data_IF_053234199252
#
_entry.id   IF_053234199252
#
_cell.length_a   1.000
_cell.length_b   1.000
_cell.length_c   1.000
_cell.angle_alpha   90.00
_cell.angle_beta   90.00
_cell.angle_gamma   90.00
#
_symmetry.space_group_name_H-M   'P 1'
#
loop_
_entity.id
_entity.type
_entity.pdbx_description
1 polymer ?
#
# COMPACT_ATOMS: atom_id res chain seq x y z
N UNK A 1 62.98 -80.12 19.05
CA UNK A 1 62.89 -79.06 18.90
C UNK A 1 61.48 -78.54 18.33
N UNK A 2 60.34 -78.24 19.02
CA UNK A 2 59.08 -77.81 18.19
C UNK A 2 58.67 -76.26 18.44
N UNK A 3 58.63 -75.19 17.16
CA UNK A 3 58.34 -73.94 17.39
C UNK A 3 56.94 -73.61 17.34
N UNK A 4 56.05 -73.04 18.22
CA UNK A 4 54.56 -73.44 18.40
C UNK A 4 54.48 -71.74 17.87
N UNK A 5 53.59 -71.83 16.61
CA UNK A 5 53.35 -70.63 16.31
C UNK A 5 51.92 -70.43 16.84
N UNK A 6 51.95 -69.12 17.59
CA UNK A 6 50.63 -68.62 18.26
C UNK A 6 50.14 -67.45 17.15
N UNK A 7 48.96 -67.96 16.37
CA UNK A 7 48.09 -67.37 15.54
C UNK A 7 47.12 -66.04 16.59
N UNK A 8 47.23 -64.98 16.41
CA UNK A 8 46.70 -63.73 16.88
C UNK A 8 45.53 -63.67 16.18
N UNK A 9 44.51 -63.65 16.90
CA UNK A 9 43.14 -63.75 16.36
C UNK A 9 42.77 -62.49 16.11
N UNK A 10 42.91 -61.47 15.25
CA UNK A 10 42.73 -59.79 14.78
C UNK A 10 41.17 -60.01 16.03
N UNK A 11 40.95 -59.34 17.01
CA UNK A 11 39.78 -58.90 17.46
C UNK A 11 39.20 -57.53 16.28
N UNK A 12 37.83 -57.86 15.67
CA UNK A 12 36.84 -56.74 14.98
C UNK A 12 36.92 -55.53 15.91
N UNK A 13 37.27 -54.15 16.11
CA UNK A 13 36.67 -53.15 16.89
C UNK A 13 35.59 -52.70 15.61
N UNK A 14 34.57 -52.87 16.01
CA UNK A 14 33.36 -51.71 15.48
C UNK A 14 32.31 -51.82 16.23
N UNK A 15 32.17 -50.76 17.13
CA UNK A 15 30.93 -50.61 17.96
C UNK A 15 30.39 -48.92 18.61
N UNK A 16 32.16 -48.74 18.44
CA UNK A 16 31.93 -47.09 19.08
C UNK A 16 31.26 -46.14 18.17
N UNK A 17 31.23 -46.17 16.92
CA UNK A 17 31.10 -45.23 15.78
C UNK A 17 29.58 -44.72 16.04
N UNK A 18 29.20 -46.25 15.69
CA UNK A 18 27.32 -45.96 15.67
C UNK A 18 26.88 -45.65 16.85
N UNK A 19 26.98 -45.48 17.55
CA UNK A 19 27.03 -44.92 18.84
C UNK A 19 27.13 -43.80 19.18
N UNK A 20 28.25 -43.03 18.57
CA UNK A 20 28.26 -41.74 18.60
C UNK A 20 27.66 -41.25 17.92
N UNK A 21 27.23 -41.27 16.47
CA UNK A 21 26.31 -40.64 15.72
C UNK A 21 24.64 -40.61 15.81
N UNK A 22 24.38 -41.27 16.82
CA UNK A 22 22.95 -41.45 17.43
C UNK A 22 22.82 -40.68 18.71
N UNK A 23 23.97 -40.44 19.52
CA UNK A 23 23.72 -39.56 20.49
C UNK A 23 24.46 -37.87 20.21
N UNK A 24 25.11 -38.10 18.89
CA UNK A 24 25.12 -36.51 18.43
C UNK A 24 24.04 -36.36 17.59
N UNK A 25 22.93 -36.87 16.77
CA UNK A 25 21.70 -36.12 16.67
C UNK A 25 20.45 -35.89 17.21
N UNK A 26 20.44 -36.93 18.88
CA UNK A 26 19.97 -36.84 19.81
C UNK A 26 20.17 -35.47 20.58
N UNK A 27 21.95 -35.22 20.73
CA UNK A 27 22.10 -33.47 21.07
C UNK A 27 22.27 -33.21 20.04
N UNK A 28 22.30 -32.87 19.30
CA UNK A 28 21.38 -31.84 17.91
C UNK A 28 20.41 -31.84 17.94
N UNK A 29 19.28 -32.42 18.35
CA UNK A 29 18.28 -32.35 18.45
C UNK A 29 17.56 -31.52 19.67
N UNK A 30 18.75 -31.75 20.60
CA UNK A 30 18.56 -30.89 22.14
C UNK A 30 18.55 -29.27 21.54
N UNK A 31 19.56 -28.91 20.86
CA UNK A 31 20.16 -27.70 20.65
C UNK A 31 19.57 -26.73 19.57
N UNK A 32 19.07 -27.34 19.00
CA UNK A 32 18.12 -26.69 17.37
C UNK A 32 16.71 -26.45 17.87
N UNK A 33 16.05 -25.21 17.76
CA UNK A 33 15.03 -25.36 17.62
C UNK A 33 14.68 -24.97 16.55
N UNK A 34 13.74 -26.33 15.99
CA UNK A 34 13.32 -26.66 14.97
C UNK A 34 13.13 -27.92 14.82
N UNK A 35 12.18 -28.27 13.27
CA UNK A 35 12.43 -29.81 12.96
C UNK A 35 13.86 -30.39 12.49
N UNK A 36 13.79 -31.31 12.75
CA UNK A 36 15.61 -31.96 12.52
C UNK A 36 14.87 -33.47 11.70
N UNK A 37 15.69 -33.52 10.77
CA UNK A 37 14.85 -34.93 9.90
C UNK A 37 16.76 -35.66 9.03
N UNK A 38 16.67 -36.69 9.17
CA UNK A 38 17.68 -37.27 8.09
C UNK A 38 17.34 -38.53 7.34
N UNK A 39 18.04 -38.27 5.93
CA UNK A 39 17.47 -39.31 5.49
C UNK A 39 18.10 -39.56 4.46
N UNK A 40 18.43 -41.39 4.04
CA UNK A 40 19.52 -41.84 3.54
C UNK A 40 19.01 -42.61 2.81
N UNK A 41 19.63 -42.90 1.34
CA UNK A 41 18.67 -44.40 0.59
C UNK A 41 17.44 -43.87 0.26
N UNK A 42 16.90 -42.90 0.59
CA UNK A 42 15.45 -42.62 0.36
C UNK A 42 14.90 -43.07 1.53
N UNK A 43 15.48 -43.72 2.78
CA UNK A 43 14.82 -43.89 3.85
C UNK A 43 14.84 -42.91 4.97
N UNK A 44 13.84 -42.75 5.47
CA UNK A 44 13.92 -41.58 7.21
C UNK A 44 15.08 -42.51 7.87
N UNK A 45 15.70 -42.11 8.18
CA UNK A 45 16.38 -42.60 9.81
C UNK A 45 16.15 -42.01 11.05
N UNK A 46 16.25 -40.63 10.59
CA UNK A 46 16.14 -40.04 12.06
C UNK A 46 14.77 -38.51 11.76
N UNK A 47 13.65 -38.25 13.10
CA UNK A 47 13.61 -37.38 13.21
C UNK A 47 13.24 -36.83 14.50
N UNK A 48 12.99 -36.08 14.45
CA UNK A 48 12.93 -35.15 16.16
C UNK A 48 11.47 -34.98 16.33
N UNK A 49 11.16 -35.03 17.38
CA UNK A 49 9.82 -34.66 17.93
C UNK A 49 9.26 -33.20 17.46
N UNK A 50 10.30 -32.33 17.11
CA UNK A 50 9.49 -30.84 16.99
C UNK A 50 9.52 -30.87 15.28
N UNK A 51 10.02 -32.08 14.46
CA UNK A 51 9.83 -32.52 13.00
C UNK A 51 8.28 -33.30 12.43
N UNK A 52 8.21 -33.93 13.74
CA UNK A 52 6.88 -34.43 13.57
C UNK A 52 5.76 -33.77 13.59
N UNK A 53 5.70 -32.70 14.63
CA UNK A 53 4.82 -31.77 15.14
C UNK A 53 4.61 -30.78 14.43
N UNK A 54 5.97 -30.10 13.70
CA UNK A 54 5.34 -29.27 12.85
C UNK A 54 4.89 -29.96 11.14
N UNK A 55 5.36 -31.18 11.08
CA UNK A 55 4.53 -31.78 9.72
C UNK A 55 3.37 -32.08 10.25
N UNK A 56 2.56 -32.76 11.82
CA UNK A 56 1.27 -32.75 11.72
C UNK A 56 -0.01 -31.29 11.90
N UNK A 57 0.87 -30.31 12.66
CA UNK A 57 -0.03 -28.81 12.44
C UNK A 57 0.30 -28.51 11.05
N UNK A 58 1.02 -28.96 10.17
CA UNK A 58 0.79 -28.85 8.44
C UNK A 58 -0.34 -29.34 7.78
N UNK A 59 -0.87 -30.35 8.46
CA UNK A 59 -1.67 -31.45 7.46
C UNK A 59 -3.02 -30.98 7.55
N UNK A 60 -3.96 -30.78 6.00
CA UNK A 60 -4.90 -30.27 6.02
C UNK A 60 -6.29 -31.13 6.48
N UNK A 61 -7.19 -30.85 6.76
CA UNK A 61 -8.61 -31.58 7.59
C UNK A 61 -8.87 -33.22 6.63
N UNK A 62 -8.54 -33.89 7.02
CA UNK A 62 -9.25 -35.54 6.37
C UNK A 62 -9.67 -35.59 4.89
N UNK A 63 -9.18 -35.75 3.65
CA UNK A 63 -9.30 -36.74 2.85
C UNK A 63 -8.72 -36.34 1.15
N UNK A 64 -7.58 -35.29 1.49
CA UNK A 64 -6.45 -35.63 0.39
C UNK A 64 -5.42 -35.14 0.71
N UNK A 65 -4.22 -35.83 1.34
CA UNK A 65 -2.96 -35.84 1.75
C UNK A 65 -2.95 -35.32 3.03
N UNK A 66 -3.01 -36.67 3.68
CA UNK A 66 -1.89 -36.72 4.74
C UNK A 66 -0.93 -36.72 4.27
N UNK A 67 -0.31 -35.37 5.30
CA UNK A 67 1.46 -35.68 4.60
C UNK A 67 1.83 -34.45 3.96
N UNK A 68 0.99 -33.94 3.11
CA UNK A 68 1.90 -32.93 1.73
C UNK A 68 3.25 -32.49 2.16
N UNK A 69 3.45 -31.44 3.37
CA UNK A 69 4.25 -31.08 3.79
C UNK A 69 5.41 -32.45 3.80
N UNK A 70 4.83 -33.35 4.50
CA UNK A 70 5.99 -34.27 5.16
C UNK A 70 5.94 -34.98 3.64
N UNK A 71 5.70 -35.44 2.98
CA UNK A 71 5.66 -36.16 0.97
C UNK A 71 6.99 -34.75 0.48
N UNK A 72 6.36 -34.06 0.12
CA UNK A 72 7.48 -32.71 -0.18
C UNK A 72 8.50 -33.10 0.39
N UNK A 73 8.93 -32.77 1.46
CA UNK A 73 10.30 -32.37 2.25
C UNK A 73 10.89 -34.11 1.91
N UNK A 74 10.49 -35.14 2.23
CA UNK A 74 11.20 -36.22 1.74
C UNK A 74 11.17 -36.25 0.30
N UNK A 75 10.73 -36.34 -0.68
CA UNK A 75 11.01 -36.24 -1.95
C UNK A 75 12.26 -35.09 -2.48
N UNK A 76 12.03 -34.20 -1.36
CA UNK A 76 13.42 -33.09 -2.04
C UNK A 76 14.29 -33.30 -1.72
N UNK A 77 14.05 -34.10 -0.52
CA UNK A 77 15.78 -34.64 0.52
C UNK A 77 15.94 -35.61 -0.58
N UNK A 78 15.36 -36.81 -1.32
CA UNK A 78 15.59 -37.79 -2.19
C UNK A 78 16.04 -36.88 -3.27
N UNK A 79 15.98 -36.12 -4.03
CA UNK A 79 15.97 -35.56 -4.95
C UNK A 79 17.34 -34.91 -4.70
N UNK A 80 17.82 -34.19 -3.29
CA UNK A 80 18.99 -33.54 -3.23
C UNK A 80 20.13 -34.40 -2.66
N UNK A 81 19.63 -35.63 -2.62
CA UNK A 81 21.04 -36.59 -2.26
C UNK A 81 21.87 -36.91 -3.39
N UNK A 82 21.32 -36.72 -4.69
CA UNK A 82 22.34 -36.60 -5.82
C UNK A 82 23.05 -35.82 -5.93
N UNK A 83 23.38 -34.86 -5.13
CA UNK A 83 24.36 -33.63 -5.35
C UNK A 83 25.52 -34.19 -3.88
N UNK A 84 26.82 -33.30 -4.32
CA UNK A 84 28.04 -33.39 -4.09
C UNK A 84 27.96 -33.32 -2.14
N UNK A 85 28.59 -33.46 -1.25
CA UNK A 85 28.94 -34.00 -0.71
C UNK A 85 29.15 -32.09 0.08
N UNK A 86 28.80 -32.19 1.58
CA UNK A 86 28.77 -30.33 1.74
C UNK A 86 27.80 -29.67 1.13
N UNK A 87 26.68 -29.88 0.04
CA UNK A 87 25.71 -29.18 -0.84
C UNK A 87 25.28 -28.73 -0.05
N UNK A 88 24.34 -27.30 -0.05
CA UNK A 88 23.51 -26.60 1.47
C UNK A 88 22.59 -26.22 0.35
N UNK A 89 21.64 -25.97 0.50
CA UNK A 89 20.29 -25.55 -0.10
C UNK A 89 19.17 -25.04 1.06
N UNK A 90 18.42 -23.54 1.18
CA UNK A 90 17.30 -23.54 1.58
C UNK A 90 16.67 -22.96 0.43
N UNK A 91 15.37 -23.69 0.84
CA UNK A 91 13.81 -23.98 0.33
C UNK A 91 12.57 -23.68 1.37
N UNK A 92 11.96 -22.77 0.76
CA UNK A 92 10.77 -22.37 1.62
C UNK A 92 9.69 -22.70 1.06
N UNK A 93 8.69 -23.07 1.88
CA UNK A 93 7.17 -23.61 1.67
C UNK A 93 6.28 -23.16 2.23
N UNK A 94 5.21 -22.88 1.70
CA UNK A 94 3.90 -21.98 2.13
C UNK A 94 2.52 -23.60 1.74
N UNK A 95 2.14 -23.60 3.26
CA UNK A 95 1.38 -24.59 3.17
C UNK A 95 0.27 -24.05 4.18
N UNK A 96 -1.33 -24.34 3.49
CA UNK A 96 -2.18 -24.14 4.24
C UNK A 96 -3.17 -24.77 5.33
N UNK A 97 -2.88 -23.99 6.55
CA UNK A 97 -3.44 -24.58 7.75
C UNK A 97 -5.07 -25.17 7.57
N UNK A 98 -5.17 -25.77 8.00
CA UNK A 98 -6.70 -26.95 8.99
C UNK A 98 -7.42 -25.45 8.57
N UNK A 99 -7.20 -24.41 9.21
CA UNK A 99 -8.15 -23.06 10.27
C UNK A 99 -8.34 -22.24 8.21
N UNK A 100 -7.52 -22.33 6.64
CA UNK A 100 -7.24 -21.76 6.18
C UNK A 100 -6.26 -20.82 6.35
N UNK A 101 -5.31 -20.50 7.37
CA UNK A 101 -4.07 -20.00 7.14
C UNK A 101 -3.05 -19.88 6.62
N UNK A 102 -2.61 -19.50 5.68
CA UNK A 102 -1.09 -20.29 5.29
C UNK A 102 0.06 -20.01 6.31
N UNK A 103 1.03 -21.11 6.26
CA UNK A 103 1.88 -21.28 7.50
C UNK A 103 2.96 -21.38 6.48
N UNK A 104 4.51 -20.67 7.23
CA UNK A 104 5.45 -20.59 6.00
C UNK A 104 6.81 -21.24 6.48
N UNK A 105 7.38 -22.43 6.12
CA UNK A 105 9.13 -22.94 6.71
C UNK A 105 9.83 -23.06 5.78
N UNK A 106 10.86 -22.45 6.89
CA UNK A 106 11.98 -22.19 5.94
C UNK A 106 12.76 -23.80 5.93
N UNK A 107 12.99 -24.69 5.55
CA UNK A 107 13.85 -25.92 5.11
C UNK A 107 15.17 -25.72 4.85
N UNK A 108 16.21 -25.82 5.39
CA UNK A 108 17.90 -25.83 5.28
C UNK A 108 17.93 -27.76 4.44
N UNK A 109 18.56 -28.13 3.68
CA UNK A 109 19.02 -28.95 3.39
C UNK A 109 20.74 -29.27 3.08
N UNK A 110 21.12 -30.48 4.11
CA UNK A 110 23.16 -30.17 4.15
C UNK A 110 23.10 -31.72 3.84
N UNK A 111 23.88 -32.18 2.88
CA UNK A 111 24.29 -33.12 2.05
C UNK A 111 25.77 -33.56 2.50
N UNK A 112 25.34 -34.71 3.81
CA UNK A 112 26.42 -35.51 4.61
C UNK A 112 26.89 -36.50 4.43
N UNK A 113 28.23 -37.33 5.14
CA UNK A 113 28.37 -38.49 4.83
C UNK A 113 28.09 -39.24 5.89
N UNK A 114 27.52 -40.66 5.65
CA UNK A 114 26.38 -41.03 6.71
C UNK A 114 27.29 -42.74 6.32
N UNK A 115 27.87 -43.61 7.02
CA UNK A 115 28.39 -44.82 6.95
C UNK A 115 29.05 -45.48 5.56
N UNK A 116 29.71 -44.27 4.78
CA UNK A 116 30.02 -44.12 3.38
C UNK A 116 29.36 -44.20 2.39
N UNK A 117 28.17 -43.90 3.16
CA UNK A 117 26.94 -43.46 1.80
C UNK A 117 27.12 -41.89 1.56
N UNK A 118 25.85 -41.28 0.91
CA UNK A 118 25.14 -39.95 1.44
C UNK A 118 23.55 -39.54 1.67
N UNK A 119 24.12 -38.84 2.82
CA UNK A 119 22.82 -38.67 3.21
C UNK A 119 22.46 -37.12 3.33
N UNK A 120 21.07 -36.91 3.61
CA UNK A 120 20.52 -35.36 3.87
C UNK A 120 19.91 -34.88 4.93
N UNK A 121 20.60 -33.98 5.62
CA UNK A 121 20.08 -33.59 7.16
C UNK A 121 19.35 -32.25 6.65
N UNK A 122 17.93 -32.74 6.57
CA UNK A 122 17.02 -31.39 7.04
C UNK A 122 16.67 -30.53 8.17
N UNK A 123 17.21 -28.95 8.28
CA UNK A 123 16.52 -28.45 9.80
C UNK A 123 15.39 -27.93 8.77
N UNK A 124 13.91 -28.10 9.78
CA UNK A 124 12.73 -27.07 9.01
C UNK A 124 12.38 -25.88 10.24
N UNK A 125 11.83 -25.10 10.40
CA UNK A 125 11.68 -24.27 10.86
C UNK A 125 10.59 -23.25 10.81
N UNK A 126 9.79 -23.10 11.40
CA UNK A 126 8.64 -22.08 11.26
C UNK A 126 8.57 -20.65 11.36
N UNK A 127 8.63 -20.24 10.13
CA UNK A 127 8.85 -18.97 9.76
C UNK A 127 7.70 -18.20 10.06
N UNK A 128 6.50 -18.40 9.77
CA UNK A 128 5.46 -17.85 9.89
C UNK A 128 5.00 -16.50 10.35
N UNK A 129 5.08 -16.17 11.81
CA UNK A 129 5.30 -15.16 12.60
C UNK A 129 6.24 -14.68 11.84
N UNK A 130 7.74 -14.78 11.55
CA UNK A 130 8.64 -13.73 10.91
C UNK A 130 8.21 -13.13 9.65
N UNK A 131 7.20 -13.77 9.06
CA UNK A 131 6.96 -13.72 7.38
C UNK A 131 5.87 -12.59 7.16
N UNK A 132 5.20 -13.22 8.27
CA UNK A 132 3.70 -12.28 8.90
C UNK A 132 4.03 -10.76 8.98
N UNK A 133 4.63 -10.93 10.02
CA UNK A 133 5.53 -9.34 10.45
C UNK A 133 5.98 -8.42 9.49
N UNK A 134 7.04 -9.22 8.56
CA UNK A 134 7.54 -8.94 7.79
C UNK A 134 6.45 -8.33 6.65
N UNK A 135 5.45 -9.02 6.44
CA UNK A 135 4.51 -8.46 5.42
C UNK A 135 4.46 -7.50 5.64
N UNK A 136 3.56 -7.08 6.94
CA UNK A 136 2.90 -6.29 7.99
C UNK A 136 3.88 -4.87 7.63
N UNK A 137 4.84 -5.49 7.97
CA UNK A 137 5.93 -4.14 8.26
C UNK A 137 6.31 -3.24 6.76
N UNK A 138 6.18 -3.91 5.55
CA UNK A 138 5.86 -3.86 4.37
C UNK A 138 5.03 -3.33 3.70
N UNK A 139 3.98 -3.49 4.11
CA UNK A 139 2.26 -2.55 4.22
C UNK A 139 2.57 -1.34 4.71
N UNK A 140 2.80 -1.75 6.17
CA UNK A 140 2.81 -0.18 7.05
C UNK A 140 3.91 1.05 5.89
N UNK A 141 5.11 0.59 5.24
CA UNK A 141 5.97 1.33 4.88
C UNK A 141 5.57 1.91 3.80
N UNK A 142 5.33 1.27 2.87
CA UNK A 142 4.16 1.36 1.87
C UNK A 142 2.89 2.42 1.68
N UNK A 143 2.32 2.12 2.83
CA UNK A 143 1.18 3.14 2.97
C UNK A 143 2.11 4.36 3.88
N UNK A 144 3.23 4.57 4.39
CA UNK A 144 3.78 5.71 4.66
C UNK A 144 4.42 6.31 3.52
N UNK A 145 4.90 5.67 3.09
CA UNK A 145 5.89 6.61 1.79
C UNK A 145 4.50 6.86 0.99
N UNK A 146 3.33 6.72 0.54
CA UNK A 146 2.26 7.08 -0.03
C UNK A 146 1.88 8.38 0.33
N UNK A 147 1.49 8.15 1.59
CA UNK A 147 0.78 9.15 2.47
C UNK A 147 1.97 10.59 2.74
N UNK A 148 2.98 10.13 2.53
CA UNK A 148 4.28 11.35 2.52
C UNK A 148 4.88 12.06 1.26
N UNK A 149 4.24 11.28 0.18
CA UNK A 149 4.21 11.80 -0.70
C UNK A 149 3.52 12.55 -1.89
N UNK A 150 2.27 12.46 -1.07
CA UNK A 150 0.94 13.21 -1.27
C UNK A 150 1.17 14.69 -0.65
N UNK A 151 1.45 14.56 0.82
CA UNK A 151 2.00 15.71 1.61
C UNK A 151 2.90 16.23 1.56
N UNK A 152 3.90 15.94 0.28
CA UNK A 152 5.11 17.04 -0.48
C UNK A 152 4.41 17.65 -1.37
N UNK A 153 3.61 16.32 -2.23
CA UNK A 153 2.88 17.10 -3.54
C UNK A 153 1.94 18.13 -3.23
N UNK A 154 1.28 17.61 -2.25
CA UNK A 154 -0.03 18.85 -1.74
C UNK A 154 0.75 20.32 -1.18
N UNK A 155 1.31 20.40 -1.01
CA UNK A 155 2.71 21.88 -0.80
C UNK A 155 3.27 22.59 -2.36
N UNK A 156 3.53 21.58 -3.44
CA UNK A 156 4.99 21.61 -4.13
C UNK A 156 3.69 22.73 -5.36
N UNK A 157 3.08 23.18 -5.28
CA UNK A 157 1.79 23.84 -6.22
C UNK A 157 0.92 23.02 -7.44
N UNK A 158 0.76 22.05 -7.25
CA UNK A 158 0.82 21.05 -8.21
C UNK A 158 -1.17 21.51 -8.65
N UNK A 159 -1.11 21.73 -9.87
CA UNK A 159 -2.92 21.82 -9.60
C UNK A 159 -3.83 20.96 -8.64
N UNK A 160 -5.09 21.06 -8.52
CA UNK A 160 -5.70 19.96 -7.69
C UNK A 160 -6.13 18.90 -8.46
N UNK A 161 -6.15 18.89 -10.26
CA UNK A 161 -6.61 17.78 -10.65
C UNK A 161 -4.91 16.50 -10.98
N UNK A 162 -4.08 17.79 -10.65
CA UNK A 162 -2.39 16.69 -10.71
C UNK A 162 -2.79 16.00 -9.40
N UNK A 163 -3.10 16.65 -8.04
CA UNK A 163 -2.69 15.84 -7.17
C UNK A 163 -4.16 14.98 -6.87
N UNK A 164 -5.40 14.79 -7.46
CA UNK A 164 -5.85 13.94 -7.21
C UNK A 164 -5.25 12.94 -8.58
N UNK A 165 -4.82 13.12 -9.85
CA UNK A 165 -4.80 11.79 -10.32
C UNK A 165 -3.35 10.73 -9.46
N UNK A 166 -2.25 12.14 -9.20
CA UNK A 166 -1.53 11.47 -8.51
C UNK A 166 -1.73 10.43 -6.77
N UNK A 167 -2.71 10.95 -6.69
CA UNK A 167 -3.75 10.17 -5.13
C UNK A 167 -4.37 9.06 -5.78
N UNK A 168 -5.20 8.91 -6.43
CA UNK A 168 -5.65 7.53 -6.86
C UNK A 168 -4.70 6.58 -7.45
N UNK A 169 -3.12 7.37 -7.99
CA UNK A 169 -2.32 6.13 -8.86
C UNK A 169 -1.30 5.44 -7.27
N UNK A 170 -1.21 6.75 -6.66
CA UNK A 170 -0.33 6.27 -5.56
C UNK A 170 -1.21 5.19 -4.33
N UNK A 171 -2.55 5.46 -4.40
CA UNK A 171 -3.25 4.68 -3.54
C UNK A 171 -3.61 3.80 -4.08
N UNK A 172 -3.69 2.85 -5.55
CA UNK A 172 -4.24 1.91 -6.30
C UNK A 172 -2.65 1.33 -6.12
N UNK A 173 -1.53 1.80 -6.27
CA UNK A 173 -0.72 1.33 -5.87
C UNK A 173 -0.03 0.79 -4.59
N UNK A 174 -0.41 1.39 -3.49
CA UNK A 174 -0.21 0.98 -2.00
C UNK A 174 -0.76 0.00 -1.99
N UNK A 175 -2.22 0.29 -2.05
CA UNK A 175 -2.87 -0.97 -1.44
C UNK A 175 -3.36 -2.65 -2.74
N UNK A 176 -2.56 -2.49 -3.73
CA UNK A 176 -2.67 -3.32 -4.82
C UNK A 176 -3.64 -3.95 -5.29
N UNK A 177 -4.92 -2.49 -5.67
CA UNK A 177 -6.24 -2.69 -6.82
C UNK A 177 -5.73 -1.92 -7.93
N UNK A 178 -6.83 -2.67 -8.93
CA UNK A 178 -6.72 -2.38 -10.13
C UNK A 178 -7.58 -1.35 -10.30
N UNK A 179 -8.27 -0.78 -9.40
CA UNK A 179 -9.55 0.63 -9.52
C UNK A 179 -9.30 1.35 -8.65
N UNK A 180 -9.00 2.54 -8.92
CA UNK A 180 -9.27 3.35 -7.72
C UNK A 180 -9.77 4.89 -8.31
N UNK A 181 -10.32 5.42 -7.51
CA UNK A 181 -11.44 6.60 -8.14
C UNK A 181 -11.93 7.87 -7.26
N UNK A 182 -11.66 9.11 -7.58
CA UNK A 182 -12.39 10.19 -6.68
C UNK A 182 -13.32 10.54 -7.19
N UNK A 183 -14.45 10.53 -6.57
CA UNK A 183 -15.90 11.37 -6.45
C UNK A 183 -15.88 12.14 -6.11
N UNK A 184 -16.69 13.53 -6.55
CA UNK A 184 -17.09 15.17 -5.83
C UNK A 184 -18.99 14.81 -6.11
N UNK A 185 -19.07 15.22 -5.22
CA UNK A 185 -20.84 15.64 -6.01
C UNK A 185 -20.72 17.24 -6.37
N UNK A 186 -21.93 17.43 -6.92
CA UNK A 186 -22.03 18.20 -7.93
C UNK A 186 -23.12 18.98 -7.40
N UNK A 187 -22.90 20.39 -6.68
CA UNK A 187 -23.99 20.96 -5.78
C UNK A 187 -25.36 21.27 -6.78
N UNK A 188 -25.11 21.11 -8.18
CA UNK A 188 -26.39 21.53 -8.85
C UNK A 188 -28.07 20.74 -9.40
N UNK A 189 -27.35 18.86 -9.01
CA UNK A 189 -28.27 18.07 -8.92
C UNK A 189 -27.82 16.63 -8.63
N UNK A 190 -27.21 16.77 -7.39
CA UNK A 190 -27.02 15.58 -6.78
C UNK A 190 -25.57 14.56 -7.34
N UNK A 191 -25.55 14.77 -8.45
CA UNK A 191 -24.77 13.65 -9.03
C UNK A 191 -22.99 13.53 -8.80
N UNK A 192 -22.63 12.42 -8.48
CA UNK A 192 -21.14 12.33 -8.59
C UNK A 192 -20.21 12.40 -10.29
N UNK A 193 -19.06 13.22 -10.31
CA UNK A 193 -18.19 13.46 -11.24
C UNK A 193 -17.31 12.89 -10.75
N UNK A 194 -16.61 11.82 -11.55
CA UNK A 194 -15.42 10.93 -11.51
C UNK A 194 -14.05 12.33 -11.81
N UNK A 195 -13.67 12.54 -11.07
CA UNK A 195 -12.58 14.06 -10.82
C UNK A 195 -11.16 13.34 -11.07
N UNK A 196 -10.66 11.82 -10.62
CA UNK A 196 -10.03 11.50 -10.88
C UNK A 196 -10.22 9.85 -10.89
N UNK A 197 -9.15 8.94 -11.78
CA UNK A 197 -9.50 7.76 -11.76
C UNK A 197 -8.68 6.65 -12.68
N UNK A 198 -7.92 5.55 -11.81
CA UNK A 198 -7.52 4.58 -12.62
C UNK A 198 -8.00 3.48 -13.06
N UNK A 199 -7.31 2.74 -13.75
CA UNK A 199 -8.41 1.40 -14.16
C UNK A 199 -9.58 1.54 -14.70
N UNK A 200 -10.26 2.81 -14.95
CA UNK A 200 -11.32 3.07 -15.79
C UNK A 200 -10.68 3.56 -17.44
N UNK A 201 -11.80 3.47 -18.33
CA UNK A 201 -11.79 4.39 -19.57
C UNK A 201 -11.44 5.72 -19.29
N UNK A 202 -10.61 5.91 -20.00
CA UNK A 202 -10.07 7.68 -20.20
C UNK A 202 -11.12 8.45 -20.59
N UNK A 203 -12.01 8.19 -21.16
CA UNK A 203 -13.20 9.20 -21.44
C UNK A 203 -14.03 8.94 -20.31
N UNK A 204 -14.14 8.90 -19.75
CA UNK A 204 -15.67 8.53 -18.16
C UNK A 204 -14.58 9.78 -17.27
N UNK A 205 -13.23 10.35 -17.20
CA UNK A 205 -12.64 10.85 -15.89
C UNK A 205 -13.42 12.35 -16.47
N UNK A 206 -13.93 13.13 -15.25
CA UNK A 206 -14.21 14.43 -15.96
C UNK A 206 -15.70 14.72 -16.69
N UNK A 207 -16.54 13.92 -17.54
CA UNK A 207 -17.47 13.70 -18.26
C UNK A 207 -18.94 12.57 -17.60
N UNK A 208 -18.31 11.75 -16.84
CA UNK A 208 -19.15 10.86 -16.61
C UNK A 208 -19.95 11.26 -15.23
N UNK A 209 -21.13 11.66 -15.43
CA UNK A 209 -22.49 11.63 -14.16
C UNK A 209 -22.11 9.87 -13.48
N UNK A 210 -22.13 9.66 -12.42
CA UNK A 210 -23.08 8.50 -11.63
C UNK A 210 -23.54 8.99 -10.55
N UNK A 211 -25.18 8.64 -10.59
CA UNK A 211 -25.99 9.24 -9.69
C UNK A 211 -25.69 8.60 -8.03
N UNK A 212 -25.66 9.81 -7.91
CA UNK A 212 -25.44 9.90 -6.18
C UNK A 212 -26.66 9.40 -5.11
N UNK A 213 -27.32 8.47 -5.82
CA UNK A 213 -28.33 8.47 -4.68
C UNK A 213 -27.72 7.10 -3.82
N UNK A 214 -29.11 6.72 -2.70
CA UNK A 214 -28.44 5.87 -1.63
C UNK A 214 -28.20 4.09 -2.17
N UNK A 215 -28.48 4.33 -3.23
CA UNK A 215 -28.89 2.74 -4.11
C UNK A 215 -27.54 2.35 -4.61
N UNK A 216 -26.19 3.49 -4.34
CA UNK A 216 -24.90 3.08 -4.61
C UNK A 216 -23.90 3.12 -3.67
N UNK A 217 -22.64 2.06 -3.59
CA UNK A 217 -21.81 2.61 -2.88
C UNK A 217 -21.41 3.31 -1.96
N UNK A 218 -21.14 4.78 -2.92
CA UNK A 218 -20.86 6.01 -2.82
C UNK A 218 -21.88 6.80 -2.60
N UNK A 219 -22.84 6.96 -2.69
CA UNK A 219 -24.05 7.01 -2.54
C UNK A 219 -24.17 6.44 -0.60
N UNK A 220 -23.87 5.55 -0.60
CA UNK A 220 -24.48 5.35 0.90
C UNK A 220 -23.33 5.96 2.34
N UNK A 221 -21.95 5.62 1.58
CA UNK A 221 -21.05 6.47 1.86
C UNK A 221 -20.87 8.05 2.34
N UNK A 222 -21.62 8.44 1.53
CA UNK A 222 -21.82 10.06 2.05
C UNK A 222 -22.72 10.40 2.73
N UNK A 223 -23.95 9.44 2.50
CA UNK A 223 -24.74 9.66 3.33
C UNK A 223 -24.49 9.16 4.93
N UNK A 224 -24.26 8.48 5.16
CA UNK A 224 -23.79 7.37 6.54
C UNK A 224 -22.50 8.22 6.98
N UNK A 225 -21.98 8.76 6.18
CA UNK A 225 -20.25 9.86 6.41
C UNK A 225 -19.22 8.52 7.25
N UNK A 226 -19.86 7.16 6.81
CA UNK A 226 -18.66 5.79 7.34
C UNK A 226 -17.90 5.13 6.10
N UNK A 227 -16.74 4.55 6.34
CA UNK A 227 -16.33 3.62 5.37
C UNK A 227 -17.02 2.94 5.00
N UNK A 228 -17.02 2.40 3.76
CA UNK A 228 -17.71 1.11 3.40
C UNK A 228 -17.23 0.56 2.53
N UNK A 229 -17.06 -1.39 3.66
CA UNK A 229 -16.41 -1.95 2.79
C UNK A 229 -17.56 -3.09 2.23
N UNK A 230 -16.69 -3.81 0.83
CA UNK A 230 -17.48 -4.67 0.56
C UNK A 230 -16.67 -5.83 0.33
N UNK A 231 -17.02 -7.38 0.44
CA UNK A 231 -15.99 -8.28 0.01
C UNK A 231 -16.17 -9.06 -1.02
N UNK A 232 -17.26 -9.00 -0.95
CA UNK A 232 -18.06 -9.18 -2.87
C UNK A 232 -19.15 -8.82 -3.13
N UNK A 233 -19.17 -7.59 -4.14
CA UNK A 233 -20.60 -7.12 -4.58
C UNK A 233 -21.43 -8.28 -4.92
N UNK A 234 -21.47 -9.27 -4.95
CA UNK A 234 -22.51 -10.07 -5.28
C UNK A 234 -23.42 -10.69 -4.32
N UNK A 235 -22.87 -10.55 -3.05
CA UNK A 235 -23.52 -10.70 -1.57
C UNK A 235 -23.78 -9.40 -0.67
N UNK A 236 -23.32 -8.29 -1.82
CA UNK A 236 -23.78 -7.09 -0.92
C UNK A 236 -25.58 -6.79 -0.94
N UNK A 237 -26.40 -6.25 -0.25
CA UNK A 237 -27.37 -5.95 0.01
C UNK A 237 -28.18 -4.48 0.50
N UNK A 238 -26.80 -3.87 1.61
CA UNK A 238 -27.25 -2.50 1.26
C UNK A 238 -27.57 -1.24 0.21
N UNK A 239 -26.60 -1.70 -0.97
CA UNK A 239 -26.97 -1.42 -2.18
C UNK A 239 -26.76 -1.79 -3.54
N UNK A 240 -26.69 -1.43 -4.30
CA UNK A 240 -26.33 -2.42 -5.83
C UNK A 240 -24.69 -1.90 -6.17
N UNK A 241 -24.14 -3.07 -6.85
CA UNK A 241 -22.92 -2.46 -7.48
C UNK A 241 -23.19 -1.41 -9.02
N UNK A 242 -22.68 -0.31 -9.05
CA UNK A 242 -23.21 0.79 -10.16
C UNK A 242 -22.86 0.13 -11.37
N UNK A 243 -23.45 0.09 -12.28
CA UNK A 243 -22.88 -0.09 -14.21
C UNK A 243 -21.88 0.05 -14.80
N UNK A 244 -20.85 1.07 -13.73
CA UNK A 244 -19.62 1.56 -14.10
C UNK A 244 -18.57 0.54 -13.15
N UNK A 245 -18.99 -0.24 -11.89
CA UNK A 245 -18.10 -0.87 -11.41
C UNK A 245 -18.58 -2.54 -11.75
N UNK A 246 -19.86 -2.73 -12.55
CA UNK A 246 -19.66 -4.03 -13.45
C UNK A 246 -18.94 -4.22 -14.76
N UNK A 247 -19.26 -3.03 -15.22
CA UNK A 247 -18.45 -2.88 -16.69
C UNK A 247 -16.75 -2.98 -16.96
N UNK A 248 -16.46 -2.43 -15.10
CA UNK A 248 -15.14 -2.53 -15.15
C UNK A 248 -14.68 -3.77 -14.85
N UNK A 249 -15.38 -4.82 -14.37
CA UNK A 249 -15.15 -6.00 -13.60
C UNK A 249 -14.77 -6.50 -12.26
N UNK A 250 -14.96 -5.39 -11.26
CA UNK A 250 -15.42 -4.82 -9.61
C UNK A 250 -15.65 -6.22 -9.45
N UNK A 251 -15.32 -6.34 -7.73
CA UNK A 251 -15.95 -7.79 -7.75
C UNK A 251 -15.90 -7.65 -6.00
N UNK A 252 -14.50 -6.80 -5.18
CA UNK A 252 -14.99 -6.63 -3.85
C UNK A 252 -14.34 -5.09 -4.07
N UNK A 253 -14.49 -3.93 -2.49
CA UNK A 253 -14.12 -2.71 -2.73
C UNK A 253 -13.89 -2.07 -1.38
N UNK A 254 -13.09 -0.56 -1.25
CA UNK A 254 -13.69 0.12 -0.20
C UNK A 254 -14.31 1.38 -0.78
N UNK A 255 -15.17 2.19 -0.67
CA UNK A 255 -15.58 3.77 -0.74
C UNK A 255 -15.18 4.36 0.92
N UNK A 256 -15.21 4.81 1.20
CA UNK A 256 -14.49 6.13 2.03
C UNK A 256 -14.98 7.75 1.75
N UNK A 257 -15.75 8.27 2.92
CA UNK A 257 -16.40 9.77 2.85
C UNK A 257 -14.62 10.71 2.67
N UNK A 258 -14.62 11.97 1.93
CA UNK A 258 -13.80 12.95 2.10
C UNK A 258 -14.05 13.69 3.00
N UNK A 259 -13.63 13.68 4.48
CA UNK A 259 -14.62 14.50 5.34
C UNK A 259 -13.23 16.03 5.57
N UNK A 260 -14.06 16.56 5.91
CA UNK A 260 -13.52 17.90 5.97
C UNK A 260 -14.49 18.41 7.16
N UNK A 261 -13.87 18.95 8.38
CA UNK A 261 -14.65 19.63 9.26
C UNK A 261 -15.88 18.74 9.20
N UNK A 262 -16.90 19.33 9.33
CA UNK A 262 -18.38 19.31 9.16
C UNK A 262 -18.93 18.39 7.53
N UNK A 263 -18.19 18.33 6.58
CA UNK A 263 -18.53 18.30 5.29
C UNK A 263 -18.04 17.16 4.63
N UNK A 264 -19.04 16.91 3.66
CA UNK A 264 -18.67 15.58 2.82
C UNK A 264 -17.54 16.22 1.48
N UNK A 265 -16.68 16.32 1.18
CA UNK A 265 -16.39 16.86 0.07
C UNK A 265 -16.61 15.90 -1.02
N UNK A 266 -16.22 14.97 -0.81
CA UNK A 266 -16.36 13.56 -2.18
C UNK A 266 -16.12 12.22 -1.65
N UNK A 267 -15.84 11.48 -1.91
CA UNK A 267 -15.11 10.03 -1.75
C UNK A 267 -14.24 9.85 -2.61
N UNK A 268 -13.27 8.76 -2.12
CA UNK A 268 -12.57 7.96 -2.47
C UNK A 268 -12.66 6.43 -3.03
N UNK A 269 -12.16 6.00 -3.44
CA UNK A 269 -12.56 4.70 -3.31
C UNK A 269 -11.32 3.75 -4.08
N UNK A 270 -11.95 2.51 -3.86
CA UNK A 270 -10.39 1.30 -4.30
C UNK A 270 -11.35 -0.12 -4.33
N UNK A 271 -11.13 -0.97 -5.66
CA UNK A 271 -11.63 -1.64 -5.89
C UNK A 271 -10.88 -3.14 -6.94
N UNK A 272 -11.32 -4.12 -6.41
CA UNK A 272 -10.75 -5.19 -6.64
C UNK A 272 -11.14 -5.78 -8.26
N UNK A 273 -10.33 -6.53 -8.42
CA UNK A 273 -11.56 -7.47 -9.87
C UNK A 273 -11.50 -8.54 -8.99
N UNK A 274 -11.07 -9.06 -8.06
CA UNK A 274 -11.28 -10.85 -7.25
C UNK A 274 -11.84 -10.29 -5.74
N UNK A 275 -12.47 -11.26 -5.26
CA UNK A 275 -13.01 -11.37 -4.00
C UNK A 275 -11.95 -10.99 -3.31
N UNK A 276 -12.09 -10.21 -1.85
CA UNK A 276 -10.85 -9.91 -1.23
C UNK A 276 -11.61 -9.31 -0.02
N UNK A 277 -10.99 -9.81 1.39
CA UNK A 277 -11.61 -8.72 2.56
C UNK A 277 -10.53 -7.73 3.13
N UNK A 278 -10.88 -6.47 2.76
CA UNK A 278 -9.91 -5.01 3.29
C UNK A 278 -9.85 -5.21 4.88
N UNK A 279 -8.70 -5.33 5.19
CA UNK A 279 -7.99 -5.14 6.60
C UNK A 279 -8.46 -3.36 6.99
N UNK A 280 -8.28 -3.71 8.55
CA UNK A 280 -8.47 -2.44 9.01
C UNK A 280 -7.43 -1.64 8.65
N UNK A 281 -5.90 -1.52 8.68
CA UNK A 281 -5.02 -0.97 8.34
C UNK A 281 -5.07 -0.44 6.61
N UNK A 282 -5.30 -1.01 5.90
CA UNK A 282 -5.97 -0.42 4.53
C UNK A 282 -7.33 0.52 4.15
N UNK A 283 -8.09 0.15 5.19
CA UNK A 283 -9.15 0.65 5.56
C UNK A 283 -8.68 2.38 6.46
N UNK A 284 -8.33 2.26 6.88
CA UNK A 284 -7.06 3.72 7.93
C UNK A 284 -6.73 4.28 7.18
N UNK A 285 -5.55 3.50 6.07
CA UNK A 285 -4.73 4.32 5.04
C UNK A 285 -5.46 5.11 4.38
N UNK A 286 -6.76 4.01 3.68
CA UNK A 286 -7.66 5.04 2.40
C UNK A 286 -8.28 6.50 3.02
N UNK A 287 -8.69 5.90 4.26
CA UNK A 287 -9.75 7.33 5.13
C UNK A 287 -8.42 8.56 5.23
N UNK A 288 -7.20 8.29 5.53
CA UNK A 288 -6.27 9.10 5.72
C UNK A 288 -5.88 9.83 4.50
N UNK A 289 -5.82 9.12 3.54
CA UNK A 289 -5.12 9.54 1.80
C UNK A 289 -6.96 10.70 1.64
N UNK A 290 -7.22 9.93 1.87
CA UNK A 290 -9.29 10.78 1.24
C UNK A 290 -8.94 12.17 2.33
N UNK A 291 -9.03 12.02 3.45
CA UNK A 291 -9.11 13.07 4.52
C UNK A 291 -7.66 14.14 4.16
N UNK A 292 -6.51 13.78 3.91
CA UNK A 292 -5.63 14.54 3.46
C UNK A 292 -6.22 15.28 2.02
N UNK A 293 -6.58 14.41 1.47
CA UNK A 293 -6.58 14.83 -0.31
C UNK A 293 -8.26 16.28 -0.28
N UNK A 294 -8.95 15.71 0.25
CA UNK A 294 -10.22 16.41 1.38
C UNK A 294 -9.65 18.02 1.62
N UNK A 295 -8.74 17.71 3.11
CA UNK A 295 -8.46 19.05 3.40
C UNK A 295 -7.47 20.09 2.11
N UNK A 296 -6.72 19.25 1.40
CA UNK A 296 -6.00 20.28 0.50
C UNK A 296 -7.15 21.11 -0.38
N UNK A 297 -7.33 19.99 -1.26
CA UNK A 297 -8.64 20.64 -2.40
C UNK A 297 -9.65 21.86 -1.92
N UNK A 298 -10.46 21.60 -0.61
CA UNK A 298 -11.25 22.54 0.20
C UNK A 298 -10.42 23.68 0.55
N UNK A 299 -9.10 23.90 1.19
CA UNK A 299 -8.27 24.87 1.00
C UNK A 299 -8.56 25.55 -0.22
N UNK A 300 -7.82 24.95 -1.14
CA UNK A 300 -7.53 25.84 -2.13
C UNK A 300 -8.77 26.29 -3.27
N UNK A 301 -10.12 25.81 -2.80
CA UNK A 301 -10.85 25.89 -3.04
C UNK A 301 -11.67 27.57 -2.54
N UNK A 302 -11.09 27.46 -1.24
CA UNK A 302 -11.42 28.37 -0.63
C UNK A 302 -11.07 29.70 -0.26
N UNK A 303 -9.05 29.13 -1.18
CA UNK A 303 -8.40 30.41 -1.36
C UNK A 303 -8.75 31.10 -2.42
N UNK A 304 -9.17 30.12 -4.08
CA UNK A 304 -9.76 31.20 -4.95
C UNK A 304 -11.01 31.59 -5.21
N UNK A 305 -11.95 30.96 -4.14
CA UNK A 305 -13.16 32.01 -4.05
C UNK A 305 -13.18 33.16 -3.27
N UNK A 306 -11.90 33.46 -2.27
CA UNK A 306 -11.64 34.48 -1.53
C UNK A 306 -10.69 35.13 -2.90
N UNK A 307 -10.22 35.40 -3.59
CA UNK A 307 -9.13 35.77 -4.36
C UNK A 307 -10.25 36.23 -5.63
N UNK A 308 -11.21 35.60 -5.56
CA UNK A 308 -12.36 35.95 -7.04
C UNK A 308 -13.21 36.57 -6.43
N UNK A 309 -13.62 37.05 -5.15
CA UNK A 309 -14.72 38.13 -4.51
C UNK A 309 -13.50 39.26 -4.18
N UNK A 310 -12.45 39.08 -3.92
CA UNK A 310 -11.62 40.63 -3.61
C UNK A 310 -11.83 40.53 -5.08
N UNK A 311 -11.51 40.03 -6.12
CA UNK A 311 -11.19 40.91 -7.64
C UNK A 311 -12.27 41.09 -8.02
N UNK A 312 -13.22 40.69 -7.30
CA UNK A 312 -14.58 41.31 -7.86
C UNK A 312 -15.50 42.29 -6.92
N UNK A 313 -14.73 42.68 -5.86
CA UNK A 313 -14.91 43.95 -5.20
C UNK A 313 -14.21 45.19 -5.46
N UNK A 314 -12.99 44.87 -5.85
CA UNK A 314 -12.02 45.82 -6.66
C UNK A 314 -12.50 46.43 -7.95
N UNK A 315 -13.26 45.27 -8.93
CA UNK A 315 -13.76 46.05 -9.67
C UNK A 315 -14.87 46.73 -9.90
N UNK A 316 -15.72 46.50 -8.84
CA UNK A 316 -17.01 47.08 -8.76
C UNK A 316 -16.78 48.23 -7.50
N UNK A 317 -15.77 48.80 -6.89
CA UNK A 317 -15.75 49.92 -5.98
C UNK A 317 -16.32 51.00 -6.68
N UNK A 318 -16.70 51.84 -6.05
CA UNK A 318 -17.27 52.86 -7.01
C UNK A 318 -15.83 54.23 -6.73
N UNK A 319 -14.80 53.55 -5.53
CA UNK A 319 -13.92 54.78 -5.28
C UNK A 319 -12.56 54.29 -6.36
N UNK A 320 -11.89 54.96 -6.55
CA UNK A 320 -10.18 54.61 -7.33
C UNK A 320 -9.54 54.07 -6.54
N UNK A 321 -9.08 52.43 -6.94
CA UNK A 321 -8.34 52.03 -5.89
C UNK A 321 -6.89 51.41 -7.13
N UNK A 322 -5.61 51.43 -6.65
CA UNK A 322 -4.89 51.15 -6.63
C UNK A 322 -3.84 50.09 -5.84
N UNK A 323 -2.89 49.38 -6.38
CA UNK A 323 -2.02 48.67 -5.31
C UNK A 323 -1.12 48.91 -6.14
N UNK A 324 0.29 48.82 -4.90
CA UNK A 324 1.60 48.99 -5.51
C UNK A 324 2.44 47.66 -5.01
N UNK A 325 3.51 47.24 -5.90
CA UNK A 325 4.80 46.87 -5.49
C UNK A 325 5.09 47.35 -3.94
N UNK A 326 6.24 46.65 -3.26
CA UNK A 326 7.27 47.01 -2.92
C UNK A 326 8.23 48.32 -3.06
N UNK A 327 8.57 48.12 -4.97
CA UNK A 327 9.07 49.48 -5.36
C UNK A 327 8.06 50.48 -5.43
N UNK A 328 6.77 50.68 -5.06
CA UNK A 328 5.68 51.95 -5.49
C UNK A 328 5.16 51.83 -6.79
N UNK A 329 5.52 50.48 -7.76
CA UNK A 329 5.12 50.32 -9.25
C UNK A 329 3.74 49.90 -9.08
N UNK A 330 2.87 50.49 -9.36
CA UNK A 330 1.54 50.24 -9.80
C UNK A 330 1.33 48.97 -10.75
N UNK A 331 0.63 47.58 -9.69
CA UNK A 331 0.71 46.96 -10.09
C UNK A 331 -0.83 46.20 -10.49
N UNK A 332 -1.91 47.21 -9.46
CA UNK A 332 -3.75 46.65 -9.90
C UNK A 332 -3.97 48.13 -10.09
N UNK A 333 -5.00 48.89 -10.86
CA UNK A 333 -5.73 49.83 -11.35
C UNK A 333 -6.97 49.17 -11.70
N UNK A 334 -8.04 49.63 -10.72
CA UNK A 334 -9.37 49.83 -10.91
C UNK A 334 -10.13 50.18 -11.88
N UNK A 335 -11.28 49.66 -12.52
CA UNK A 335 -11.89 50.90 -13.17
C UNK A 335 -12.73 52.70 -13.19
N UNK A 336 -13.09 52.15 -11.84
CA UNK A 336 -13.28 53.45 -11.08
C UNK A 336 -11.56 54.69 -11.04
N UNK A 337 -10.50 54.06 -11.16
CA UNK A 337 -9.39 55.25 -11.36
C UNK A 337 -9.20 55.51 -12.96
N UNK A 338 -9.36 54.62 -13.74
CA UNK A 338 -9.79 54.98 -15.14
C UNK A 338 -10.94 55.83 -15.66
N UNK A 339 -12.42 55.77 -14.86
CA UNK A 339 -13.46 56.70 -15.34
C UNK A 339 -12.87 57.90 -14.26
N UNK A 340 -11.80 58.47 -13.17
CA UNK A 340 -11.56 59.70 -12.66
C UNK A 340 -10.72 60.13 -12.91
N UNK A 341 -9.55 59.21 -13.51
CA UNK A 341 -8.52 59.97 -14.10
C UNK A 341 -7.90 60.09 -14.98
N UNK A 342 -8.56 59.15 -16.28
CA UNK A 342 -8.48 59.24 -18.06
C UNK A 342 -7.53 58.22 -18.08
N UNK A 343 -6.55 58.02 -17.20
CA UNK A 343 -5.43 56.94 -17.30
C UNK A 343 -6.14 55.57 -17.51
N UNK A 344 -6.07 54.41 -18.40
CA UNK A 344 -6.56 53.15 -18.05
C UNK A 344 -5.16 52.43 -17.23
N UNK A 345 -5.79 51.34 -17.46
CA UNK A 345 -5.49 50.02 -16.64
C UNK A 345 -3.44 49.82 -16.90
N UNK A 346 -3.83 49.81 -18.16
CA UNK A 346 -2.69 49.51 -19.18
C UNK A 346 -1.42 50.56 -19.16
N UNK A 347 -1.90 52.01 -19.81
CA UNK A 347 -0.92 52.86 -19.42
C UNK A 347 -0.71 52.99 -18.28
N UNK A 348 -1.27 52.44 -16.83
CA UNK A 348 -0.88 52.87 -15.43
C UNK A 348 0.31 51.51 -14.85
N UNK A 349 0.29 50.35 -15.43
CA UNK A 349 0.76 49.52 -14.84
C UNK A 349 2.37 49.79 -15.19
N UNK A 350 3.05 49.49 -13.87
CA UNK A 350 4.40 49.56 -14.25
C UNK A 350 4.80 50.80 -13.90
N UNK A 351 3.78 52.17 -14.26
CA UNK A 351 4.71 53.59 -13.42
C UNK A 351 3.52 53.30 -12.23
N UNK A 352 4.77 54.41 -11.62
CA UNK A 352 4.88 55.14 -10.04
C UNK A 352 3.97 56.08 -10.20
N UNK A 353 2.96 55.95 -8.98
CA UNK A 353 1.62 56.60 -8.55
C UNK A 353 1.39 58.12 -8.86
N UNK A 354 3.01 58.50 -9.04
CA UNK A 354 3.09 60.03 -9.62
C UNK A 354 2.78 60.33 -10.86
N UNK A 355 1.90 59.74 -11.59
CA UNK A 355 1.04 59.84 -12.87
C UNK A 355 -0.19 60.69 -12.72
N UNK A 356 -0.37 60.62 -11.74
CA UNK A 356 -1.60 61.64 -10.95
C UNK A 356 -0.99 62.66 -10.61
N UNK A 357 0.03 63.17 -10.31
CA UNK A 357 0.47 64.48 -10.18
C UNK A 357 -0.33 65.59 -11.32
N UNK A 358 -1.12 66.84 -10.46
CA UNK A 358 -2.00 67.65 -10.87
C UNK A 358 -1.02 68.65 -11.43
N UNK A 359 0.76 68.61 -10.72
CA UNK A 359 0.96 70.21 -11.08
C UNK A 359 0.86 71.42 -10.56
N UNK A 360 -0.49 71.23 -9.64
CA UNK A 360 -0.91 72.40 -8.82
C UNK A 360 -0.79 72.45 -7.38
N UNK A 361 0.48 71.46 -6.76
CA UNK A 361 0.48 71.53 -5.42
C UNK A 361 2.45 71.66 -5.70
N UNK A 362 2.87 72.13 -4.46
CA UNK A 362 4.08 72.65 -4.57
C UNK A 362 4.61 71.21 -3.86
N UNK A 363 6.73 71.18 -4.23
CA UNK A 363 6.87 69.94 -4.05
C UNK A 363 6.97 68.73 -2.88
N UNK A 364 6.53 69.98 -1.55
CA UNK A 364 6.44 69.90 -0.39
C UNK A 364 5.48 68.99 0.47
N UNK A 365 4.33 69.07 -0.70
CA UNK A 365 2.81 68.34 -0.67
C UNK A 365 3.30 67.22 -1.09
N UNK A 366 3.89 66.46 -2.03
CA UNK A 366 4.40 65.45 -2.45
C UNK A 366 4.95 64.69 -1.83
N UNK A 367 6.08 65.27 -0.97
CA UNK A 367 7.20 64.73 -0.20
C UNK A 367 6.53 64.71 1.14
N UNK A 368 5.39 64.79 1.74
CA UNK A 368 4.66 64.20 2.85
C UNK A 368 3.63 63.45 2.35
N UNK A 369 3.44 63.05 1.04
CA UNK A 369 2.01 62.48 0.73
C UNK A 369 2.70 60.99 1.20
N UNK A 370 4.38 60.79 0.49
CA UNK A 370 4.98 59.66 0.63
C UNK A 370 5.74 59.13 1.73
#
# INVERSE_FOLDING_TARGET
>A
MASTHRSRSKASRPVRSEIAAAEVLAWLSDCIHGGLCFVCQGLLIFENSQFAELVESASPRVGAGEHALRKRLLDDAIAWNTRALGARKTVEYTVEAQDGRPLYYACRFNVVPYRGERGVLMVVEDVTERVLLAQDASHVARFQSALARIGTLAVSGLSAQALMNEAVQETATALEVELCKILVPREQDGHLYIMAGIGLRSDLIGKLTIEGGTHSQAGYAIRERIPVVVDDFRRETRFSASKLLTEHGAVAGMCVPMLVEDRVYGVMTAHSKRVRKFNQKEQEFLCTMANTIGTVLERRRHEETQMDFYHRLFLSAQDGVMMTDTTGRIMEWNPALERMTGWTREEALGRRPAILKSGKHPPEFYERLW
#
